data_IF_303355251132
#
_entry.id   IF_303355251132
#
_cell.length_a   1.000
_cell.length_b   1.000
_cell.length_c   1.000
_cell.angle_alpha   90.00
_cell.angle_beta   90.00
_cell.angle_gamma   90.00
#
_symmetry.space_group_name_H-M   'P 1'
#
loop_
_entity.id
_entity.type
_entity.pdbx_description
1 polymer ?
#
# COMPACT_ATOMS: atom_id res chain seq x y z
N UNK A 1 -33.21 87.65 -2.00
CA UNK A 1 -34.30 87.90 -1.32
C UNK A 1 -34.38 86.87 0.03
N UNK A 2 -34.80 87.32 1.38
CA UNK A 2 -34.43 86.82 2.46
C UNK A 2 -35.50 85.89 2.73
N UNK A 3 -35.39 85.02 3.99
CA UNK A 3 -36.23 84.10 4.62
C UNK A 3 -35.98 82.75 4.32
N UNK A 4 -35.60 81.42 5.25
CA UNK A 4 -35.64 81.89 6.68
C UNK A 4 -36.99 81.06 6.87
N UNK A 5 -37.35 79.58 7.50
CA UNK A 5 -37.06 78.78 8.56
C UNK A 5 -37.81 78.05 8.27
N UNK A 6 -37.37 76.33 9.19
CA UNK A 6 -37.07 76.07 10.41
C UNK A 6 -36.96 73.95 10.42
N UNK A 7 -36.28 73.59 11.47
CA UNK A 7 -35.90 72.42 11.85
C UNK A 7 -36.79 71.59 11.95
N UNK A 8 -36.65 70.19 12.14
CA UNK A 8 -36.73 69.33 13.18
C UNK A 8 -35.57 68.41 12.89
N UNK A 9 -34.79 68.62 13.85
CA UNK A 9 -33.65 67.24 13.85
C UNK A 9 -34.31 65.64 14.70
N UNK A 10 -34.02 64.55 13.63
CA UNK A 10 -34.02 63.84 14.46
C UNK A 10 -33.15 62.36 14.12
N UNK A 11 -31.78 62.72 15.03
CA UNK A 11 -30.54 61.88 14.63
C UNK A 11 -31.01 60.39 15.27
N UNK A 12 -30.91 59.31 14.13
CA UNK A 12 -30.91 58.44 14.53
C UNK A 12 -29.72 57.25 13.75
N UNK A 13 -28.40 57.10 14.76
CA UNK A 13 -27.40 56.82 14.75
C UNK A 13 -27.94 55.21 15.05
N UNK A 14 -28.00 54.63 13.80
CA UNK A 14 -27.91 52.79 13.88
C UNK A 14 -26.17 52.71 13.88
N UNK A 15 -25.79 52.65 15.26
CA UNK A 15 -24.60 52.07 14.82
C UNK A 15 -24.25 50.42 14.44
N UNK A 16 -23.46 50.64 13.84
CA UNK A 16 -23.08 49.20 12.95
C UNK A 16 -22.30 48.63 13.71
N UNK A 17 -23.11 47.09 14.21
CA UNK A 17 -22.24 46.27 14.29
C UNK A 17 -21.84 45.36 13.46
N UNK A 18 -20.61 45.46 12.85
CA UNK A 18 -19.57 44.64 12.52
C UNK A 18 -19.37 43.49 13.25
N UNK A 19 -19.97 42.42 12.87
CA UNK A 19 -20.05 41.21 14.24
C UNK A 19 -18.77 40.67 13.12
N UNK A 20 -17.47 40.74 13.63
CA UNK A 20 -16.24 39.99 13.36
C UNK A 20 -16.74 38.00 13.41
N UNK A 21 -16.77 37.79 12.11
CA UNK A 21 -17.18 36.25 12.07
C UNK A 21 -15.63 35.62 12.47
N UNK A 22 -15.68 34.73 13.53
CA UNK A 22 -14.71 34.35 14.07
C UNK A 22 -14.11 33.23 13.15
N UNK A 23 -12.37 33.22 12.61
CA UNK A 23 -12.10 32.90 11.96
C UNK A 23 -12.50 31.12 11.91
N UNK A 24 -13.21 30.56 10.84
CA UNK A 24 -13.77 29.00 10.96
C UNK A 24 -12.61 28.47 10.85
N UNK A 25 -12.73 27.65 12.00
CA UNK A 25 -11.44 26.76 12.33
C UNK A 25 -10.84 25.67 11.20
N UNK A 26 -9.68 25.29 11.18
CA UNK A 26 -9.67 24.21 9.84
C UNK A 26 -10.60 23.20 10.13
N UNK A 27 -11.21 22.08 8.92
CA UNK A 27 -12.04 21.09 9.70
C UNK A 27 -10.96 20.33 10.49
N UNK A 28 -11.24 19.85 11.70
CA UNK A 28 -10.78 18.63 12.30
C UNK A 28 -10.94 17.65 11.84
N UNK A 29 -9.65 16.88 11.29
CA UNK A 29 -9.38 15.80 10.87
C UNK A 29 -9.75 15.17 11.72
N UNK A 30 -10.66 14.25 11.33
CA UNK A 30 -11.57 13.45 11.70
C UNK A 30 -10.24 12.25 12.20
N UNK A 31 -10.20 12.18 13.85
CA UNK A 31 -9.07 11.22 14.08
C UNK A 31 -8.98 9.68 13.56
N UNK A 32 -7.86 8.89 12.81
CA UNK A 32 -8.44 7.94 12.12
C UNK A 32 -9.14 6.65 13.02
N UNK A 33 -10.25 6.11 12.87
CA UNK A 33 -10.66 5.33 13.54
C UNK A 33 -10.19 3.89 14.16
N UNK A 34 -9.87 3.60 15.07
CA UNK A 34 -8.86 2.72 15.96
C UNK A 34 -8.84 1.24 14.94
N UNK A 35 -8.20 1.30 14.31
CA UNK A 35 -8.19 -0.19 13.28
C UNK A 35 -8.07 0.32 11.77
N UNK A 36 -8.27 1.79 11.18
CA UNK A 36 -8.04 1.46 10.01
C UNK A 36 -6.37 1.58 9.57
N UNK A 37 -6.13 1.29 8.56
CA UNK A 37 -4.70 1.14 7.70
C UNK A 37 -4.43 2.64 8.21
N UNK A 38 -3.00 3.29 8.18
CA UNK A 38 -2.30 3.98 8.15
C UNK A 38 -0.88 3.90 8.21
N UNK A 39 -0.15 4.82 8.12
CA UNK A 39 1.39 4.71 7.65
C UNK A 39 1.80 5.00 9.44
N UNK A 40 2.97 4.46 9.65
CA UNK A 40 2.88 3.95 11.35
C UNK A 40 4.39 5.12 11.51
N UNK A 41 4.87 5.37 10.42
CA UNK A 41 6.21 7.11 10.42
C UNK A 41 6.12 7.36 9.15
N UNK A 42 6.59 8.34 8.39
CA UNK A 42 6.70 9.04 7.54
C UNK A 42 7.19 8.16 6.46
N UNK A 43 6.57 8.52 5.43
CA UNK A 43 7.11 7.20 4.31
C UNK A 43 8.28 8.28 3.51
N UNK A 44 9.42 7.28 3.15
CA UNK A 44 10.85 7.67 2.95
C UNK A 44 10.49 7.93 1.10
N UNK A 45 11.44 8.23 0.57
CA UNK A 45 11.25 8.65 -0.73
C UNK A 45 12.66 9.06 -1.25
N UNK A 46 13.37 7.87 -2.00
CA UNK A 46 14.76 7.31 -2.19
C UNK A 46 14.32 8.07 -3.89
N UNK A 47 15.28 8.85 -4.36
CA UNK A 47 15.11 9.84 -5.73
C UNK A 47 16.43 9.75 -6.01
N UNK A 48 16.58 8.95 -6.95
CA UNK A 48 17.53 8.61 -7.77
C UNK A 48 17.85 10.01 -9.28
N UNK A 49 18.11 11.24 -8.92
CA UNK A 49 18.22 12.23 -10.01
C UNK A 49 19.08 11.75 -11.38
N UNK A 50 20.10 10.48 -11.38
CA UNK A 50 20.64 10.38 -13.11
C UNK A 50 19.00 8.98 -13.69
N UNK A 51 18.49 8.78 -12.67
CA UNK A 51 18.00 8.01 -13.42
C UNK A 51 16.45 8.40 -13.47
N UNK A 52 16.13 9.53 -12.86
CA UNK A 52 14.96 10.08 -12.53
C UNK A 52 13.55 9.23 -12.32
N UNK A 53 14.07 8.14 -11.18
CA UNK A 53 13.37 7.56 -10.22
C UNK A 53 13.19 7.60 -9.07
N UNK A 54 12.13 7.09 -8.47
CA UNK A 54 11.52 7.15 -7.20
C UNK A 54 11.09 5.86 -6.46
N UNK A 55 12.32 5.28 -5.23
CA UNK A 55 11.76 4.10 -4.19
C UNK A 55 11.04 4.77 -3.30
N UNK A 56 10.13 4.36 -3.20
CA UNK A 56 8.86 4.59 -2.19
C UNK A 56 8.27 3.56 -1.28
N UNK A 57 9.36 3.59 -0.31
CA UNK A 57 8.89 2.91 0.72
C UNK A 57 7.99 3.73 1.92
N UNK A 58 7.07 2.70 2.84
CA UNK A 58 6.14 2.81 3.54
C UNK A 58 6.20 1.83 4.40
N UNK A 59 5.78 2.13 5.94
CA UNK A 59 5.59 0.84 6.94
C UNK A 59 4.07 1.17 7.18
N UNK A 60 3.08 0.36 7.04
CA UNK A 60 1.91 0.26 8.00
C UNK A 60 1.94 -0.25 9.20
N UNK A 61 1.11 -0.05 9.88
CA UNK A 61 0.30 -0.31 11.39
C UNK A 61 0.03 -1.81 11.35
N UNK A 62 -0.69 -2.19 10.21
CA UNK A 62 -0.84 -4.14 10.04
C UNK A 62 -0.38 -4.47 8.56
N UNK A 63 -0.08 -5.93 8.24
CA UNK A 63 -0.29 -6.00 6.98
C UNK A 63 -1.33 -5.33 6.12
N UNK A 64 -1.25 -5.69 4.65
CA UNK A 64 -2.19 -5.74 4.09
C UNK A 64 -2.80 -7.01 4.01
N UNK A 65 -3.88 -7.43 3.86
CA UNK A 65 -4.61 -9.10 3.62
C UNK A 65 -4.09 -9.30 2.58
N UNK A 66 -3.90 -9.42 1.34
CA UNK A 66 -2.81 -9.78 0.16
C UNK A 66 -1.53 -9.18 -0.37
N UNK A 67 -0.78 -9.82 0.10
CA UNK A 67 1.15 -9.67 0.09
C UNK A 67 1.69 -10.62 -0.12
N UNK A 68 1.77 -11.38 -1.55
CA UNK A 68 2.60 -12.63 -1.88
C UNK A 68 3.04 -11.95 -3.27
N UNK A 69 2.16 -11.79 -4.18
CA UNK A 69 2.32 -11.43 -5.45
C UNK A 69 2.37 -9.69 -5.43
N UNK A 70 1.18 -9.11 -5.68
CA UNK A 70 1.35 -7.90 -5.49
C UNK A 70 0.67 -7.44 -4.21
N UNK A 71 1.08 -6.79 -3.54
CA UNK A 71 0.09 -6.68 -2.36
C UNK A 71 -0.82 -5.57 -2.70
N UNK A 72 -2.17 -5.68 -1.64
CA UNK A 72 -3.61 -5.22 -2.10
C UNK A 72 -4.18 -5.61 -0.54
N UNK A 73 -4.94 -4.76 -0.24
CA UNK A 73 -6.24 -4.45 0.58
C UNK A 73 -7.71 -5.19 0.63
N UNK A 74 -7.51 -5.22 -0.85
CA UNK A 74 -8.91 -5.59 -1.69
C UNK A 74 -8.63 -6.43 -2.46
N UNK A 75 -9.22 -7.67 -2.73
CA UNK A 75 -9.34 -8.61 -3.61
C UNK A 75 -9.72 -8.14 -4.96
N UNK A 76 -8.77 -8.34 -6.29
CA UNK A 76 -8.99 -7.59 -7.22
C UNK A 76 -8.42 -6.19 -7.50
N UNK A 77 -8.08 -5.91 -6.51
CA UNK A 77 -6.92 -4.22 -6.80
C UNK A 77 -5.92 -4.21 -6.02
N UNK A 78 -4.54 -4.21 -6.73
CA UNK A 78 -3.45 -4.21 -6.16
C UNK A 78 -3.24 -2.65 -5.55
N UNK A 79 -2.61 -2.57 -4.61
CA UNK A 79 -2.70 -1.61 -3.49
C UNK A 79 -1.26 -1.05 -4.49
N UNK A 80 -1.24 0.18 -4.87
CA UNK A 80 -0.27 1.18 -5.15
C UNK A 80 0.70 2.67 -4.49
N UNK A 81 1.30 2.63 -4.75
CA UNK A 81 1.61 4.22 -4.05
C UNK A 81 2.19 5.00 -5.03
N UNK A 82 1.21 6.12 -4.42
CA UNK A 82 1.94 7.38 -5.43
C UNK A 82 2.37 8.41 -4.91
N UNK A 83 3.46 9.28 -5.39
CA UNK A 83 4.55 10.42 -5.08
C UNK A 83 4.31 11.03 -5.89
N UNK A 84 4.38 12.38 -5.65
CA UNK A 84 3.92 13.67 -6.53
C UNK A 84 4.96 13.88 -7.49
N UNK A 85 4.43 13.70 -9.10
CA UNK A 85 5.07 13.96 -9.69
C UNK A 85 5.48 12.34 -10.75
N UNK A 86 5.35 10.94 -9.78
CA UNK A 86 6.23 10.51 -9.87
C UNK A 86 4.54 9.29 -10.87
N UNK A 87 5.13 8.87 -11.66
CA UNK A 87 4.68 7.40 -12.89
C UNK A 87 4.81 6.37 -12.63
N UNK A 88 3.64 5.03 -12.55
CA UNK A 88 3.53 3.61 -12.99
C UNK A 88 4.25 3.49 -14.44
N UNK A 89 5.03 2.59 -14.56
CA UNK A 89 5.11 1.74 -15.84
C UNK A 89 4.08 0.47 -15.26
N UNK A 90 3.87 -0.50 -14.31
CA UNK A 90 3.10 -1.36 -13.96
C UNK A 90 2.92 -1.11 -12.24
N UNK A 91 1.58 -0.37 -11.95
CA UNK A 91 1.66 -0.55 -10.81
C UNK A 91 1.55 -1.58 -9.69
N UNK A 92 2.21 -1.70 -8.47
CA UNK A 92 2.27 -2.69 -7.54
C UNK A 92 2.95 -2.42 -6.70
N UNK A 93 2.93 -2.51 -5.16
CA UNK A 93 3.62 -2.72 -4.39
C UNK A 93 4.44 -3.82 -4.47
N UNK A 94 5.75 -3.49 -3.89
CA UNK A 94 6.87 -4.62 -3.88
C UNK A 94 6.65 -5.59 -1.90
N UNK A 95 6.58 -6.77 -2.60
CA UNK A 95 6.27 -7.39 -0.96
C UNK A 95 7.48 -7.78 0.04
N UNK A 96 7.77 -7.80 0.80
CA UNK A 96 9.03 -8.41 1.34
C UNK A 96 8.45 -8.95 3.07
N UNK A 97 8.91 -10.66 2.03
CA UNK A 97 8.46 -11.75 3.29
C UNK A 97 8.84 -11.61 4.54
N UNK A 98 9.99 -10.88 5.24
CA UNK A 98 10.28 -10.92 6.38
C UNK A 98 9.55 -9.86 6.80
N UNK A 99 9.19 -8.87 6.63
CA UNK A 99 8.53 -8.03 6.94
C UNK A 99 7.57 -7.53 6.39
N UNK A 100 6.71 -7.97 7.31
CA UNK A 100 4.99 -8.42 6.40
C UNK A 100 4.11 -6.80 6.38
N UNK A 101 4.94 -5.84 7.31
CA UNK A 101 4.31 -4.47 7.43
C UNK A 101 4.90 -3.18 6.42
N UNK A 102 5.93 -4.04 5.59
CA UNK A 102 6.95 -2.74 4.71
C UNK A 102 6.80 -2.76 3.51
N UNK A 103 6.85 -1.93 2.15
CA UNK A 103 6.52 -2.37 1.62
C UNK A 103 7.00 -1.04 0.65
N UNK A 104 8.10 -1.17 -0.62
CA UNK A 104 8.54 -0.31 -1.22
C UNK A 104 7.28 -0.13 -2.81
N UNK A 105 7.99 0.94 -3.39
CA UNK A 105 6.92 0.62 -5.12
C UNK A 105 7.97 1.35 -5.91
N UNK A 106 8.71 1.39 -6.65
CA UNK A 106 9.53 1.88 -7.54
C UNK A 106 8.43 3.22 -8.69
N UNK A 107 8.83 4.12 -8.75
CA UNK A 107 8.17 5.12 -9.91
C UNK A 107 8.97 5.73 -10.60
N UNK A 108 8.42 6.43 -12.06
CA UNK A 108 9.49 7.13 -12.80
C UNK A 108 8.42 8.49 -12.81
N UNK A 109 9.90 9.27 -12.70
CA UNK A 109 9.44 10.96 -13.38
C UNK A 109 9.72 10.74 -14.73
N UNK A 110 8.62 11.71 -15.00
CA UNK A 110 8.72 12.72 -16.70
C UNK A 110 10.11 13.45 -16.68
N UNK A 111 11.31 13.31 -17.83
CA UNK A 111 12.53 14.08 -18.14
C UNK A 111 12.02 15.41 -17.94
N UNK A 112 10.36 15.87 -17.99
CA UNK A 112 10.66 17.47 -17.88
C UNK A 112 10.24 17.78 -16.36
N UNK A 113 10.18 16.65 -15.56
CA UNK A 113 9.79 17.07 -14.05
C UNK A 113 11.01 17.96 -13.66
N UNK A 114 10.83 18.43 -11.89
CA UNK A 114 11.83 19.08 -11.69
C UNK A 114 12.60 18.69 -10.87
N UNK A 115 13.69 18.44 -11.11
CA UNK A 115 14.98 17.32 -9.70
C UNK A 115 14.22 17.92 -8.78
N UNK A 116 13.87 16.98 -7.73
CA UNK A 116 13.67 16.73 -6.67
C UNK A 116 15.33 17.26 -5.50
N UNK A 117 15.13 17.67 -4.52
CA UNK A 117 16.37 17.72 -3.08
C UNK A 117 16.08 17.33 -2.22
N UNK A 118 17.32 17.27 -2.11
CA UNK A 118 17.34 16.28 -0.28
C UNK A 118 16.51 17.29 0.71
N UNK A 119 16.03 16.44 1.62
CA UNK A 119 15.03 16.52 2.66
C UNK A 119 13.94 17.39 2.21
N UNK A 120 13.61 17.66 1.07
CA UNK A 120 12.16 18.33 0.01
C UNK A 120 10.79 17.22 0.50
N UNK A 121 10.18 18.37 1.37
CA UNK A 121 8.44 17.03 1.44
C UNK A 121 8.05 16.75 0.36
N UNK A 122 7.51 15.42 0.07
CA UNK A 122 6.45 15.25 -0.65
C UNK A 122 5.48 14.86 -0.24
N UNK A 123 4.45 14.57 -0.74
CA UNK A 123 2.87 14.00 -0.34
C UNK A 123 2.97 12.78 -0.71
N UNK A 124 2.89 11.68 -0.36
CA UNK A 124 3.13 10.12 -0.81
C UNK A 124 1.42 9.37 0.06
N UNK A 125 1.13 8.89 -1.16
CA UNK A 125 -0.46 8.11 -1.30
C UNK A 125 -0.25 6.98 -1.30
N UNK A 126 -1.03 6.27 -0.76
CA UNK A 126 -1.18 4.70 -0.51
C UNK A 126 -2.72 4.48 -1.18
N UNK A 127 -2.58 4.39 -2.25
CA UNK A 127 -3.91 3.42 -2.66
C UNK A 127 -4.09 2.48 -2.58
N UNK A 128 -5.64 2.06 -1.84
CA UNK A 128 -6.13 0.55 -1.93
C UNK A 128 -6.96 0.21 -2.60
N UNK A 129 -8.21 1.49 -3.09
CA UNK A 129 -8.80 1.23 -4.35
C UNK A 129 -9.23 2.34 -4.86
N UNK A 130 -10.15 2.39 -5.60
CA UNK A 130 -10.78 3.66 -6.28
C UNK A 130 -11.06 4.88 -5.81
N UNK A 131 -11.61 4.27 -4.39
CA UNK A 131 -12.18 5.61 -3.23
C UNK A 131 -11.44 5.43 -2.00
N UNK A 132 -10.70 4.77 -1.75
CA UNK A 132 -10.02 4.57 0.04
C UNK A 132 -7.97 4.60 -0.87
N UNK A 133 -7.97 5.99 0.23
CA UNK A 133 -6.96 5.76 0.08
C UNK A 133 -5.72 6.59 1.43
N UNK A 134 -4.90 6.14 1.82
CA UNK A 134 -4.00 6.80 2.53
C UNK A 134 -2.95 7.22 1.91
N UNK A 135 -3.16 8.67 2.73
CA UNK A 135 -2.02 10.09 2.91
C UNK A 135 -1.00 10.53 3.59
N UNK A 136 0.11 10.42 3.34
CA UNK A 136 0.81 10.98 4.53
C UNK A 136 2.41 11.83 3.29
N UNK A 137 2.47 12.52 4.26
CA UNK A 137 4.07 13.59 4.11
C UNK A 137 5.32 12.57 4.25
N UNK A 138 6.19 12.46 3.33
CA UNK A 138 7.44 11.74 3.15
C UNK A 138 8.32 12.62 2.74
N UNK A 139 9.77 12.44 3.14
CA UNK A 139 10.97 13.33 2.81
C UNK A 139 12.29 12.44 1.91
N UNK A 140 12.15 13.36 0.45
CA UNK A 140 13.01 12.84 -0.21
C UNK A 140 14.38 12.61 -0.32
N UNK A 141 14.89 11.56 -0.16
CA UNK A 141 16.40 11.23 -0.10
C UNK A 141 17.37 11.44 -1.51
N UNK A 142 18.07 12.28 -1.67
CA UNK A 142 18.74 11.97 -2.83
C UNK A 142 20.00 10.79 -2.79
N UNK A 143 19.91 10.15 -3.15
CA UNK A 143 21.01 8.87 -3.31
C UNK A 143 21.07 8.00 -4.32
N UNK A 144 22.40 8.05 -5.08
CA UNK A 144 22.80 7.33 -6.03
C UNK A 144 22.91 5.72 -6.03
N UNK A 145 23.01 5.34 -4.26
CA UNK A 145 23.52 4.03 -4.07
C UNK A 145 21.62 3.59 -3.56
N UNK A 146 20.95 2.23 -3.61
CA UNK A 146 19.88 1.91 -2.81
C UNK A 146 20.37 2.35 -1.00
N UNK A 147 19.77 2.58 -0.34
CA UNK A 147 20.24 2.42 0.52
C UNK A 147 20.11 2.05 1.45
N UNK A 148 21.18 0.84 2.25
CA UNK A 148 21.18 -0.08 2.64
C UNK A 148 20.55 0.17 4.25
N UNK A 149 19.30 -0.39 4.62
CA UNK A 149 19.05 -0.60 5.96
C UNK A 149 17.57 0.71 5.52
N UNK A 150 16.73 0.64 4.73
CA UNK A 150 15.60 1.71 4.52
C UNK A 150 14.54 1.09 5.39
N UNK A 151 14.67 -0.12 5.70
CA UNK A 151 13.78 -0.99 6.34
C UNK A 151 14.32 -0.61 7.53
N UNK A 152 15.22 -0.41 8.15
CA UNK A 152 15.58 -0.22 9.34
C UNK A 152 15.05 1.31 9.94
N UNK A 153 15.68 2.05 9.20
CA UNK A 153 15.00 3.43 9.07
C UNK A 153 13.19 3.46 9.68
N UNK A 154 12.84 3.11 9.15
CA UNK A 154 11.16 2.88 8.74
C UNK A 154 10.65 1.61 10.50
N UNK A 155 11.46 1.47 10.96
CA UNK A 155 11.69 0.34 11.66
C UNK A 155 11.05 -1.09 11.27
N UNK A 156 11.12 -1.33 10.49
CA UNK A 156 10.44 -2.54 9.88
C UNK A 156 9.77 -3.74 10.88
N UNK A 157 9.35 -4.25 11.68
CA UNK A 157 9.30 -5.39 12.63
C UNK A 157 9.96 -6.82 11.28
N UNK A 158 10.91 -7.71 11.68
CA UNK A 158 10.87 -8.70 11.32
C UNK A 158 10.10 -9.82 11.75
N UNK A 159 9.20 -10.56 10.81
CA UNK A 159 8.57 -11.29 10.97
C UNK A 159 9.18 -12.72 11.83
N UNK A 160 8.78 -13.25 12.94
CA UNK A 160 9.63 -14.22 14.35
C UNK A 160 9.07 -15.36 13.55
N UNK A 161 9.56 -16.39 13.41
CA UNK A 161 9.33 -18.12 12.86
C UNK A 161 8.76 -17.71 11.44
N UNK A 162 9.21 -16.74 10.46
CA UNK A 162 8.89 -16.76 9.31
C UNK A 162 9.86 -17.20 8.16
N UNK A 163 10.47 -17.60 6.97
CA UNK A 163 11.66 -17.79 6.36
C UNK A 163 11.18 -17.60 5.28
N UNK A 164 11.82 -17.31 3.94
CA UNK A 164 11.87 -17.20 2.62
C UNK A 164 11.88 -18.44 2.20
N UNK A 165 11.52 -18.69 0.82
CA UNK A 165 11.46 -20.71 0.56
C UNK A 165 11.77 -20.48 -1.15
N UNK A 166 12.50 -19.65 -1.38
CA UNK A 166 12.97 -19.40 -3.10
C UNK A 166 13.42 -20.86 -3.94
N UNK A 167 12.02 -21.37 -4.05
CA UNK A 167 11.53 -22.99 -4.69
C UNK A 167 10.48 -22.66 -5.63
N UNK A 168 10.70 -23.24 -6.81
CA UNK A 168 9.14 -23.50 -7.49
C UNK A 168 8.71 -24.57 -7.53
N UNK A 169 7.37 -24.54 -7.63
CA UNK A 169 6.82 -26.33 -7.84
C UNK A 169 5.95 -26.25 -9.35
N UNK A 170 6.19 -27.12 -10.43
CA UNK A 170 5.13 -27.43 -11.69
C UNK A 170 4.36 -28.01 -10.83
N UNK A 171 2.92 -27.48 -11.38
CA UNK A 171 1.75 -27.95 -11.59
C UNK A 171 1.43 -28.63 -12.87
N UNK A 172 0.40 -28.94 -13.63
CA UNK A 172 0.04 -29.46 -14.50
C UNK A 172 -0.18 -28.11 -15.50
N UNK A 173 -0.86 -27.24 -15.14
CA UNK A 173 -1.18 -25.89 -15.95
C UNK A 173 -0.53 -24.55 -15.31
N UNK A 174 0.11 -24.70 -14.46
CA UNK A 174 0.89 -23.51 -13.74
C UNK A 174 1.86 -23.77 -13.01
N UNK A 175 2.73 -22.73 -12.86
CA UNK A 175 3.91 -22.88 -11.82
C UNK A 175 4.08 -21.77 -11.02
N UNK A 176 4.30 -22.76 -9.51
CA UNK A 176 3.73 -21.78 -8.26
C UNK A 176 5.36 -21.57 -7.47
N UNK A 177 5.81 -20.20 -7.45
CA UNK A 177 6.49 -19.78 -6.89
C UNK A 177 6.29 -19.81 -5.13
N UNK A 178 7.24 -20.84 -4.51
CA UNK A 178 7.17 -21.03 -3.26
C UNK A 178 7.70 -19.60 -2.56
N UNK A 179 6.89 -18.86 -1.76
CA UNK A 179 7.80 -17.52 -1.22
C UNK A 179 7.63 -17.84 0.19
N UNK A 180 6.97 -18.18 1.09
CA UNK A 180 7.25 -18.36 2.65
C UNK A 180 6.64 -19.57 3.17
N UNK A 181 7.34 -19.24 4.34
CA UNK A 181 7.02 -20.69 5.57
C UNK A 181 7.23 -20.01 6.94
N UNK A 182 5.85 -19.07 7.41
CA UNK A 182 5.51 -19.13 8.20
C UNK A 182 5.08 -20.29 9.84
N UNK A 183 6.12 -19.95 10.67
CA UNK A 183 6.39 -21.45 11.72
C UNK A 183 5.82 -22.86 11.43
N UNK A 184 6.68 -23.08 10.28
CA UNK A 184 6.51 -24.21 9.66
C UNK A 184 8.13 -23.98 8.92
N UNK A 185 8.27 -25.03 7.94
CA UNK A 185 9.78 -25.23 7.17
C UNK A 185 9.10 -25.13 5.43
N UNK A 186 10.37 -24.63 4.76
CA UNK A 186 10.11 -25.13 3.59
C UNK A 186 9.84 -25.96 2.60
N UNK A 187 10.47 -27.17 3.49
CA UNK A 187 9.94 -28.57 3.08
C UNK A 187 8.54 -28.77 2.79
N UNK A 188 8.42 -28.03 3.74
CA UNK A 188 6.32 -28.44 4.26
C UNK A 188 5.97 -27.29 3.15
N UNK A 189 6.39 -26.17 3.09
CA UNK A 189 5.73 -25.35 2.78
C UNK A 189 5.60 -25.66 0.75
N UNK A 190 6.97 -26.23 0.48
CA UNK A 190 7.03 -26.93 -1.08
C UNK A 190 5.68 -28.11 -1.01
N UNK A 191 6.04 -29.15 -0.09
CA UNK A 191 5.20 -30.28 -0.41
C UNK A 191 3.36 -29.57 -0.28
N UNK A 192 2.89 -28.56 -0.11
CA UNK A 192 1.60 -28.07 0.44
C UNK A 192 1.18 -27.13 -0.67
N UNK A 193 2.42 -26.90 -1.88
CA UNK A 193 2.34 -26.25 -2.78
C UNK A 193 2.10 -27.11 -4.12
N UNK A 194 2.68 -27.98 -4.05
CA UNK A 194 2.75 -29.18 -4.98
C UNK A 194 1.67 -29.84 -4.94
N UNK A 195 0.98 -30.14 -3.76
CA UNK A 195 -0.51 -30.69 -4.09
C UNK A 195 -1.49 -29.68 -4.60
N UNK A 196 -1.36 -28.00 -4.18
CA UNK A 196 -2.20 -27.26 -4.61
C UNK A 196 -2.08 -27.23 -6.18
N UNK A 197 -0.77 -27.30 -6.93
CA UNK A 197 -0.27 -27.15 -8.00
C UNK A 197 -0.91 -28.99 -8.88
N UNK A 198 -1.39 -29.29 -8.16
CA UNK A 198 -2.10 -30.49 -8.87
C UNK A 198 -3.69 -30.62 -9.15
N UNK A 199 -4.31 -29.59 -7.96
CA UNK A 199 -5.56 -29.29 -8.26
C UNK A 199 -6.23 -27.62 -8.66
N UNK A 200 -4.85 -27.09 -8.98
CA UNK A 200 -5.02 -25.62 -9.65
C UNK A 200 -5.21 -25.77 -11.49
N UNK A 201 -5.94 -26.27 -11.91
CA UNK A 201 -6.16 -25.84 -13.26
C UNK A 201 -6.90 -24.37 -13.80
N UNK A 202 -6.13 -24.04 -14.00
CA UNK A 202 -6.32 -22.21 -14.96
C UNK A 202 -7.07 -22.54 -15.50
N UNK A 203 -7.44 -23.50 -16.50
CA UNK A 203 -7.89 -23.91 -17.96
C UNK A 203 -9.50 -23.62 -17.62
N UNK A 204 -9.97 -24.39 -16.52
CA UNK A 204 -11.85 -24.01 -15.58
C UNK A 204 -11.74 -23.05 -15.02
N UNK A 205 -10.95 -22.74 -14.32
CA UNK A 205 -11.19 -21.82 -13.23
C UNK A 205 -10.43 -20.33 -13.79
N UNK A 206 -10.63 -20.00 -14.93
CA UNK A 206 -9.54 -18.91 -15.13
C UNK A 206 -9.26 -17.82 -13.71
N UNK A 207 -10.81 -17.10 -13.56
CA UNK A 207 -11.45 -16.04 -12.53
C UNK A 207 -10.77 -16.07 -10.49
N UNK A 208 -10.72 -17.59 -10.78
CA UNK A 208 -10.48 -18.44 -9.33
C UNK A 208 -9.50 -19.33 -9.26
N UNK A 209 -8.69 -19.57 -8.88
CA UNK A 209 -7.89 -20.64 -8.60
C UNK A 209 -8.75 -21.77 -7.79
N UNK A 210 -8.81 -23.01 -8.50
CA UNK A 210 -9.79 -23.99 -7.69
C UNK A 210 -9.33 -24.26 -6.55
N UNK A 211 -8.08 -23.98 -6.14
CA UNK A 211 -7.35 -24.58 -4.52
C UNK A 211 -8.38 -24.09 -3.78
N UNK A 212 -9.14 -23.42 -3.81
CA UNK A 212 -10.06 -23.08 -2.54
C UNK A 212 -11.20 -23.92 -2.23
N UNK A 213 -11.32 -24.28 -3.67
CA UNK A 213 -12.11 -25.68 -3.29
C UNK A 213 -11.98 -26.59 -2.50
N UNK A 214 -10.64 -26.95 -2.54
CA UNK A 214 -10.18 -28.37 -1.52
C UNK A 214 -9.53 -28.02 0.21
N UNK A 215 -10.68 -28.08 0.87
CA UNK A 215 -10.68 -27.23 2.37
C UNK A 215 -9.70 -28.34 2.72
N UNK A 216 -8.64 -28.96 2.75
CA UNK A 216 -7.52 -29.92 3.35
C UNK A 216 -6.85 -30.30 2.37
N UNK A 217 -5.29 -29.66 2.50
CA UNK A 217 -4.28 -29.95 2.30
C UNK A 217 -3.40 -30.28 3.15
N UNK A 218 -3.03 -31.46 3.49
CA UNK A 218 -2.50 -32.29 4.86
C UNK A 218 -3.31 -31.54 6.07
N UNK A 219 -4.18 -31.19 5.59
CA UNK A 219 -4.71 -29.96 7.09
C UNK A 219 -4.35 -28.82 6.94
N UNK A 220 -3.87 -28.70 6.00
CA UNK A 220 -3.81 -26.78 5.54
C UNK A 220 -5.24 -26.25 4.63
N UNK A 221 -5.45 -25.17 4.78
CA UNK A 221 -7.02 -24.68 4.75
C UNK A 221 -6.22 -23.55 3.83
N UNK A 222 -6.27 -23.67 2.36
CA UNK A 222 -5.95 -22.98 1.51
C UNK A 222 -6.83 -21.79 0.83
N UNK A 223 -6.55 -19.97 0.61
CA UNK A 223 -7.33 -19.60 -0.04
C UNK A 223 -6.20 -19.11 -1.35
N UNK A 224 -6.93 -19.18 -2.42
CA UNK A 224 -6.27 -18.20 -3.10
C UNK A 224 -7.11 -17.13 -3.41
N UNK A 225 -6.83 -15.59 -3.90
CA UNK A 225 -6.99 -14.30 -4.89
C UNK A 225 -6.34 -14.13 -6.02
N UNK A 226 -7.11 -13.82 -6.99
CA UNK A 226 -6.50 -13.17 -8.26
C UNK A 226 -6.21 -11.75 -7.83
N UNK A 227 -5.17 -11.29 -8.56
CA UNK A 227 -4.47 -10.17 -8.17
C UNK A 227 -3.52 -9.60 -9.29
N UNK A 228 -4.06 -8.45 -9.99
CA UNK A 228 -4.10 -7.79 -10.91
C UNK A 228 -5.21 -8.16 -11.86
N UNK A 229 -4.25 -8.78 -13.25
CA UNK A 229 -5.32 -8.97 -14.05
C UNK A 229 -4.98 -10.80 -14.32
N UNK A 230 -3.91 -11.03 -13.63
CA UNK A 230 -3.47 -12.41 -13.96
C UNK A 230 -2.55 -13.22 -13.00
N UNK A 231 -2.58 -12.51 -11.86
CA UNK A 231 -1.35 -13.31 -10.59
C UNK A 231 -2.13 -13.64 -9.63
N UNK A 232 -2.17 -14.88 -9.10
CA UNK A 232 -3.08 -15.13 -7.89
C UNK A 232 -1.91 -15.70 -6.62
N UNK A 233 -2.13 -14.72 -5.96
CA UNK A 233 -2.11 -15.14 -4.13
C UNK A 233 -2.76 -16.67 -3.69
N UNK A 234 -2.00 -17.22 -3.24
CA UNK A 234 -1.57 -18.80 -2.53
C UNK A 234 -1.67 -18.66 -0.95
N UNK A 235 -2.34 -18.35 -0.16
CA UNK A 235 -2.45 -18.57 1.41
C UNK A 235 -2.66 -19.75 1.93
N UNK A 236 -1.78 -21.16 2.14
CA UNK A 236 -2.75 -21.92 3.05
C UNK A 236 -2.10 -21.74 4.38
N UNK A 237 -3.46 -22.29 5.84
CA UNK A 237 -3.05 -22.21 6.91
C UNK A 237 -3.38 -23.03 7.86
N UNK A 238 -3.12 -23.67 8.64
CA UNK A 238 -3.33 -24.83 9.55
C UNK A 238 -2.52 -24.29 10.89
N UNK A 239 -3.22 -23.97 11.79
CA UNK A 239 -3.45 -23.25 13.38
C UNK A 239 -2.13 -21.89 13.14
N UNK A 240 -1.11 -22.24 13.69
CA UNK A 240 -0.25 -20.78 13.71
C UNK A 240 0.27 -20.76 12.22
N UNK A 241 0.53 -22.45 11.78
CA UNK A 241 1.42 -22.29 10.40
C UNK A 241 0.44 -21.74 9.26
N UNK A 242 1.89 -21.24 8.14
CA UNK A 242 1.16 -20.10 7.23
C UNK A 242 2.14 -20.64 6.02
N UNK A 243 1.78 -20.70 4.80
CA UNK A 243 2.53 -20.67 3.85
C UNK A 243 2.55 -19.94 2.86
N UNK A 244 2.97 -19.44 1.99
CA UNK A 244 2.76 -18.54 1.01
C UNK A 244 3.12 -19.09 -0.44
N UNK A 245 1.98 -18.64 -1.45
CA UNK A 245 3.02 -19.02 -2.77
C UNK A 245 2.56 -18.01 -3.89
N UNK A 246 2.60 -18.08 -5.03
CA UNK A 246 2.49 -17.30 -6.15
C UNK A 246 2.77 -17.09 -7.47
N UNK A 247 2.10 -17.21 -7.88
CA UNK A 247 1.37 -17.54 -9.84
C UNK A 247 1.25 -16.45 -10.50
N UNK A 248 1.99 -16.44 -11.75
CA UNK A 248 1.46 -15.26 -13.23
C UNK A 248 1.48 -16.29 -14.01
N UNK A 249 0.62 -16.04 -14.77
CA UNK A 249 0.05 -17.22 -16.11
C UNK A 249 -0.37 -16.54 -17.14
#
# INVERSE_FOLDING_TARGET
MLRVLAACAIAVTFAACAAEVPPKAPPRTAAPLAGSLRFVTPPLVLYDAEQQTLDVWVRLNRPLKHNVGYSAEFANYGASLEAAGGRHDIPGMQYWPLRPTCYSEDLWLAESSPQLTDGQPIEVSLELSDTQRVTGTGTVRVSADPAPHVEAQLGCPRARHTRECHSRVDGEHLTIGVETAAHTSCKVAREVMERVGRWADSGACYEHLCASAHRSNRGFRCEAALNGEASWDIVCRKGRAEVRGSTAE
#
